data_IF_211811887183
#
_entry.id   IF_211811887183
#
_cell.length_a   1.000
_cell.length_b   1.000
_cell.length_c   1.000
_cell.angle_alpha   90.00
_cell.angle_beta   90.00
_cell.angle_gamma   90.00
#
_symmetry.space_group_name_H-M   'P 1'
#
loop_
_entity.id
_entity.type
_entity.pdbx_description
1 polymer ?
#
# COMPACT_ATOMS: atom_id res chain seq x y z
N UNK A 1 22.33 2.45 1.02
CA UNK A 1 21.77 1.36 0.99
C UNK A 1 22.03 0.22 1.83
N UNK A 2 23.36 0.01 1.58
CA UNK A 2 24.61 -1.57 1.78
C UNK A 2 24.60 -1.80 3.27
N UNK A 3 23.93 -0.84 4.36
CA UNK A 3 24.26 -1.46 5.80
C UNK A 3 22.50 -1.26 5.87
N UNK A 4 21.82 -1.30 5.36
CA UNK A 4 20.68 -1.61 5.72
C UNK A 4 20.20 -3.26 5.31
N UNK A 5 20.57 -3.77 4.28
CA UNK A 5 20.43 -5.11 3.64
C UNK A 5 21.37 -6.02 4.63
N UNK A 6 22.47 -5.47 5.45
CA UNK A 6 23.15 -6.31 7.01
C UNK A 6 22.27 -6.83 7.87
N UNK A 7 21.75 -5.57 8.05
CA UNK A 7 20.45 -5.30 9.50
C UNK A 7 19.54 -6.35 9.30
N UNK A 8 19.14 -5.94 8.69
CA UNK A 8 17.84 -7.24 7.70
C UNK A 8 18.25 -8.79 7.63
N UNK A 9 19.37 -8.77 6.90
CA UNK A 9 20.37 -10.35 7.06
C UNK A 9 20.63 -10.91 8.69
N UNK A 10 21.13 -9.80 9.38
CA UNK A 10 21.35 -10.20 10.81
C UNK A 10 20.39 -10.89 11.95
N UNK A 11 19.06 -10.02 11.31
CA UNK A 11 17.40 -10.49 11.95
C UNK A 11 17.31 -11.54 11.49
N UNK A 12 17.41 -11.94 10.38
CA UNK A 12 16.93 -13.55 9.71
C UNK A 12 18.27 -14.49 10.76
N UNK A 13 19.07 -14.39 10.53
CA UNK A 13 20.40 -14.86 11.15
C UNK A 13 19.70 -15.10 12.63
N UNK A 14 19.23 -14.26 13.18
CA UNK A 14 19.50 -14.33 14.79
C UNK A 14 18.08 -14.89 14.85
N UNK A 15 17.45 -14.87 14.27
CA UNK A 15 15.77 -15.53 14.39
C UNK A 15 15.68 -16.69 14.14
N UNK A 16 16.60 -17.25 12.94
CA UNK A 16 16.87 -18.66 12.66
C UNK A 16 17.49 -19.68 14.02
N UNK A 17 18.32 -18.86 14.94
CA UNK A 17 18.85 -19.31 16.08
C UNK A 17 18.62 -19.45 17.38
N UNK A 18 17.05 -18.26 17.32
CA UNK A 18 16.21 -18.66 18.25
C UNK A 18 15.36 -19.47 18.43
N UNK A 19 14.98 -19.96 16.85
CA UNK A 19 14.22 -21.23 16.76
C UNK A 19 14.62 -22.28 17.26
N UNK A 20 15.92 -22.71 16.67
CA UNK A 20 16.93 -23.72 16.44
C UNK A 20 17.27 -24.14 17.99
N UNK A 21 17.09 -22.99 18.95
CA UNK A 21 17.86 -23.44 19.97
C UNK A 21 15.95 -23.64 21.30
N UNK A 22 14.95 -23.46 20.87
CA UNK A 22 13.89 -23.40 21.61
C UNK A 22 13.51 -24.81 21.11
N UNK A 23 13.94 -25.45 20.29
CA UNK A 23 13.21 -26.84 19.70
C UNK A 23 13.91 -27.89 20.48
N UNK A 24 13.43 -28.66 21.73
CA UNK A 24 13.89 -29.51 22.54
C UNK A 24 14.79 -30.52 21.48
N UNK A 25 15.68 -30.66 22.11
CA UNK A 25 16.26 -31.90 21.48
C UNK A 25 16.21 -33.24 21.73
N UNK A 26 14.75 -33.87 21.13
CA UNK A 26 15.09 -35.67 21.52
C UNK A 26 15.10 -36.45 20.65
N UNK A 27 16.14 -36.62 20.65
CA UNK A 27 16.88 -37.87 20.25
C UNK A 27 16.51 -38.74 21.18
N UNK A 28 16.12 -40.01 20.56
CA UNK A 28 16.13 -40.96 21.11
C UNK A 28 14.67 -41.60 20.06
N UNK A 29 14.96 -42.71 20.10
CA UNK A 29 13.86 -44.17 19.61
C UNK A 29 12.90 -43.81 18.54
N UNK A 30 12.79 -45.03 17.35
CA UNK A 30 12.23 -45.80 17.28
C UNK A 30 11.98 -46.30 15.68
N UNK A 31 12.52 -47.25 15.36
CA UNK A 31 12.52 -47.57 13.68
C UNK A 31 10.93 -47.95 12.91
N UNK A 32 10.52 -48.27 11.73
CA UNK A 32 9.94 -48.53 10.96
C UNK A 32 8.48 -49.02 11.13
N UNK A 33 7.83 -48.29 10.05
CA UNK A 33 7.33 -49.40 9.09
C UNK A 33 6.23 -48.30 7.46
N UNK A 34 6.75 -49.11 6.63
CA UNK A 34 6.45 -48.30 5.37
C UNK A 34 5.10 -49.30 5.59
N UNK A 35 3.70 -48.10 4.71
CA UNK A 35 2.49 -48.85 4.29
C UNK A 35 2.03 -47.16 3.24
N UNK A 36 2.23 -47.80 1.89
CA UNK A 36 1.87 -46.38 0.77
C UNK A 36 0.24 -47.08 1.05
N UNK A 37 -0.45 -45.43 0.74
CA UNK A 37 -1.99 -45.19 0.18
C UNK A 37 -1.98 -44.69 -0.59
N UNK A 38 -2.18 -44.32 -1.82
CA UNK A 38 -2.45 -43.35 -3.16
C UNK A 38 -3.66 -43.01 -3.23
N UNK A 39 -4.00 -41.90 -3.09
CA UNK A 39 -5.29 -41.04 -3.52
C UNK A 39 -5.08 -39.79 -4.55
N UNK A 40 -5.78 -40.08 -5.39
CA UNK A 40 -5.61 -39.13 -6.63
C UNK A 40 -6.77 -38.21 -6.25
N UNK A 41 -5.97 -36.91 -5.98
CA UNK A 41 -7.21 -36.51 -6.34
C UNK A 41 -7.87 -36.03 -7.82
N UNK A 42 -8.88 -35.93 -8.21
CA UNK A 42 -9.46 -35.68 -9.53
C UNK A 42 -10.25 -34.49 -9.48
N UNK A 43 -10.10 -33.59 -10.73
CA UNK A 43 -9.89 -32.32 -11.08
C UNK A 43 -11.41 -32.40 -12.02
N UNK A 44 -12.77 -31.49 -11.55
CA UNK A 44 -13.83 -31.43 -13.08
C UNK A 44 -12.99 -30.60 -14.04
N UNK A 45 -13.51 -30.41 -15.39
CA UNK A 45 -13.43 -29.86 -16.37
C UNK A 45 -13.46 -28.59 -16.13
N UNK A 46 -14.11 -27.64 -15.28
CA UNK A 46 -14.16 -26.49 -14.63
C UNK A 46 -13.56 -25.71 -13.74
N UNK A 47 -12.01 -26.46 -13.38
CA UNK A 47 -11.51 -26.63 -12.43
C UNK A 47 -11.61 -26.29 -10.57
N UNK A 48 -13.06 -26.40 -10.64
CA UNK A 48 -13.85 -26.38 -9.29
C UNK A 48 -13.46 -27.61 -8.24
N UNK A 49 -12.84 -28.17 -7.38
CA UNK A 49 -13.10 -28.67 -6.36
C UNK A 49 -14.23 -29.54 -5.76
N UNK A 50 -15.10 -30.55 -6.16
CA UNK A 50 -15.77 -31.48 -6.10
C UNK A 50 -15.70 -32.25 -5.00
N UNK A 51 -15.84 -31.69 -3.72
CA UNK A 51 -15.96 -32.49 -2.00
C UNK A 51 -16.83 -32.86 -1.91
N UNK A 52 -16.86 -34.25 -2.54
CA UNK A 52 -17.72 -35.16 -2.21
C UNK A 52 -18.39 -35.42 -0.78
N UNK A 53 -19.13 -35.06 0.01
CA UNK A 53 -19.36 -35.10 1.42
C UNK A 53 -19.48 -36.75 1.81
N UNK A 54 -18.92 -37.59 1.89
CA UNK A 54 -19.21 -39.06 2.79
C UNK A 54 -19.12 -39.10 4.16
N UNK A 55 -20.13 -39.13 4.78
CA UNK A 55 -20.92 -39.74 5.66
C UNK A 55 -19.71 -39.89 7.18
N UNK A 56 -20.44 -39.00 8.07
CA UNK A 56 -20.00 -38.23 9.33
C UNK A 56 -19.65 -39.46 10.19
N UNK A 57 -20.30 -40.57 10.31
CA UNK A 57 -20.62 -41.68 10.68
C UNK A 57 -19.14 -42.84 10.83
N UNK A 58 -18.04 -42.48 9.65
CA UNK A 58 -17.34 -43.84 9.30
C UNK A 58 -15.69 -43.42 9.64
N UNK A 59 -15.50 -42.03 9.92
CA UNK A 59 -14.46 -41.26 10.12
C UNK A 59 -14.34 -41.38 11.69
N UNK A 60 -15.14 -42.04 12.65
CA UNK A 60 -15.17 -41.61 14.20
C UNK A 60 -14.39 -43.19 14.70
N UNK A 61 -14.39 -44.31 14.23
CA UNK A 61 -13.87 -45.49 13.75
C UNK A 61 -12.28 -45.79 13.66
N UNK A 62 -11.94 -45.08 12.62
CA UNK A 62 -10.55 -45.29 12.24
C UNK A 62 -9.64 -44.16 13.34
N UNK A 63 -10.09 -43.18 13.58
CA UNK A 63 -9.41 -41.75 14.37
C UNK A 63 -8.94 -42.85 15.55
N UNK A 64 -9.18 -43.91 16.09
CA UNK A 64 -8.67 -44.23 17.06
C UNK A 64 -7.22 -45.37 17.12
N UNK A 65 -6.83 -45.61 16.10
CA UNK A 65 -5.73 -46.45 15.69
C UNK A 65 -4.94 -46.25 15.40
N UNK A 66 -4.86 -44.42 14.61
CA UNK A 66 -3.48 -44.48 13.54
C UNK A 66 -2.79 -42.83 13.60
N UNK A 67 -3.11 -42.23 14.50
CA UNK A 67 -2.21 -41.14 15.07
C UNK A 67 -1.16 -41.60 15.80
N UNK A 68 -0.07 -42.34 15.63
CA UNK A 68 1.54 -42.40 15.84
C UNK A 68 1.88 -42.10 14.74
N UNK A 69 2.72 -40.79 14.35
CA UNK A 69 3.70 -39.95 13.35
C UNK A 69 2.92 -39.35 12.55
N UNK A 70 3.73 -38.03 12.31
CA UNK A 70 3.52 -36.93 11.80
C UNK A 70 2.90 -35.66 11.72
N UNK A 71 2.40 -35.19 12.85
CA UNK A 71 2.07 -33.78 13.26
C UNK A 71 2.99 -32.52 12.84
N UNK A 72 2.63 -31.55 11.85
CA UNK A 72 3.24 -30.21 11.36
C UNK A 72 3.69 -29.32 12.37
N UNK A 73 4.78 -28.74 13.15
CA UNK A 73 4.94 -27.90 14.36
C UNK A 73 4.27 -26.71 14.65
N UNK A 74 3.21 -26.79 13.87
CA UNK A 74 2.42 -25.45 13.87
C UNK A 74 1.32 -26.06 15.04
N UNK A 75 0.87 -27.16 15.11
CA UNK A 75 -0.04 -27.38 15.88
C UNK A 75 0.04 -27.74 17.55
N UNK A 76 1.49 -28.34 17.62
CA UNK A 76 2.06 -28.80 19.28
C UNK A 76 2.09 -26.86 19.96
N UNK A 77 1.39 -25.93 19.80
CA UNK A 77 1.24 -24.96 21.13
C UNK A 77 0.09 -25.15 21.37
N UNK A 78 -1.15 -25.43 20.79
CA UNK A 78 -2.22 -26.29 21.40
C UNK A 78 -2.34 -27.27 22.68
N UNK A 79 -2.67 -27.04 23.52
CA UNK A 79 -3.65 -28.12 24.65
C UNK A 79 -2.58 -28.68 25.87
N UNK A 80 -0.86 -28.30 25.79
CA UNK A 80 -0.52 -28.28 27.48
C UNK A 80 -1.27 -27.59 28.38
N UNK A 81 -2.05 -28.05 28.79
CA UNK A 81 -2.25 -27.51 30.24
C UNK A 81 -1.32 -27.57 31.19
N UNK A 82 -0.65 -26.26 31.16
CA UNK A 82 0.84 -25.81 31.36
C UNK A 82 -0.29 -25.41 32.94
N UNK A 83 -0.20 -25.80 34.02
CA UNK A 83 -0.36 -25.93 35.25
C UNK A 83 -0.94 -24.25 35.85
N UNK A 84 -1.71 -23.69 35.64
CA UNK A 84 -2.19 -22.05 36.09
C UNK A 84 -1.20 -21.68 37.14
N UNK A 85 -0.10 -22.20 37.83
CA UNK A 85 0.62 -21.97 38.85
C UNK A 85 1.76 -21.55 38.26
N UNK A 86 2.54 -22.00 37.19
CA UNK A 86 3.57 -22.19 36.70
C UNK A 86 4.64 -20.76 35.51
N UNK A 87 3.64 -20.34 35.13
CA UNK A 87 3.74 -19.08 34.50
C UNK A 87 3.28 -17.44 35.25
N UNK A 88 4.13 -17.10 35.72
CA UNK A 88 3.50 -15.81 36.78
C UNK A 88 2.54 -15.05 35.74
N UNK A 89 1.42 -14.26 36.74
CA UNK A 89 0.62 -13.63 35.21
C UNK A 89 1.50 -12.24 34.69
N UNK A 90 2.61 -11.93 35.39
CA UNK A 90 3.40 -10.71 35.28
C UNK A 90 4.16 -11.31 33.57
N UNK A 91 3.98 -12.43 33.24
CA UNK A 91 4.99 -12.65 31.95
C UNK A 91 3.86 -12.78 30.20
N UNK A 92 2.77 -12.70 30.62
CA UNK A 92 2.03 -12.42 30.13
C UNK A 92 1.54 -11.36 29.03
N UNK A 93 1.75 -10.26 29.88
CA UNK A 93 1.86 -8.82 29.35
C UNK A 93 3.51 -8.45 29.24
N UNK A 94 4.06 -9.14 29.53
CA UNK A 94 5.38 -8.67 29.28
C UNK A 94 6.10 -8.21 28.13
N UNK A 95 6.77 -7.48 27.87
CA UNK A 95 7.66 -7.03 26.61
C UNK A 95 8.30 -8.52 25.72
N UNK A 96 9.02 -9.13 26.19
CA UNK A 96 9.56 -10.17 26.07
C UNK A 96 8.67 -11.64 26.09
N UNK A 97 7.56 -11.65 25.81
CA UNK A 97 6.56 -13.18 25.31
C UNK A 97 6.41 -13.10 23.69
N UNK A 98 7.33 -14.09 23.60
CA UNK A 98 7.68 -14.50 21.91
C UNK A 98 6.10 -14.61 21.32
N UNK A 99 5.22 -15.26 21.76
CA UNK A 99 4.10 -15.22 20.67
C UNK A 99 3.37 -14.05 20.39
N UNK A 100 4.01 -12.32 21.27
CA UNK A 100 3.63 -10.66 20.99
C UNK A 100 4.87 -10.30 20.01
N UNK A 101 5.71 -11.13 19.50
CA UNK A 101 6.60 -10.72 18.90
C UNK A 101 6.19 -10.57 17.78
N UNK A 102 5.50 -11.17 16.84
CA UNK A 102 5.27 -11.27 15.00
C UNK A 102 4.14 -10.04 15.27
N UNK A 103 2.86 -9.64 16.37
CA UNK A 103 2.32 -8.50 16.15
C UNK A 103 3.01 -6.71 16.68
N UNK A 104 4.05 -7.23 17.11
CA UNK A 104 4.80 -6.27 17.73
C UNK A 104 5.52 -5.84 16.46
N UNK A 105 6.14 -6.74 15.94
CA UNK A 105 7.05 -6.40 14.56
C UNK A 105 6.72 -5.90 13.46
N UNK A 106 5.24 -6.39 12.92
CA UNK A 106 4.08 -6.00 12.47
C UNK A 106 3.91 -4.91 12.60
N UNK A 107 3.66 -4.30 13.77
CA UNK A 107 2.96 -3.65 13.87
C UNK A 107 4.41 -1.95 14.07
N UNK A 108 5.60 -2.45 14.39
CA UNK A 108 6.49 -1.79 14.22
C UNK A 108 7.21 -1.44 12.42
N UNK A 109 7.08 -2.30 12.31
CA UNK A 109 6.76 -1.99 10.33
C UNK A 109 5.99 -1.37 10.08
N UNK A 110 4.41 -1.20 10.24
CA UNK A 110 3.79 -0.87 9.98
C UNK A 110 3.46 0.90 10.40
N UNK A 111 3.98 1.33 11.55
CA UNK A 111 4.74 2.33 12.29
C UNK A 111 5.87 2.94 11.55
N UNK A 112 6.79 2.18 10.82
CA UNK A 112 8.22 2.69 10.48
C UNK A 112 7.65 3.44 8.95
N UNK A 113 6.65 2.67 8.23
CA UNK A 113 6.10 2.91 6.95
C UNK A 113 5.54 4.42 6.79
N UNK A 114 4.64 4.31 7.69
CA UNK A 114 3.62 5.55 8.11
C UNK A 114 4.20 6.89 8.41
N UNK A 115 5.61 6.67 9.64
CA UNK A 115 6.52 7.33 9.24
C UNK A 115 7.64 7.83 8.24
N UNK A 116 7.80 6.86 7.26
CA UNK A 116 8.47 6.94 5.92
C UNK A 116 7.14 7.84 4.88
N UNK A 117 6.03 7.20 5.02
CA UNK A 117 5.17 8.03 4.54
C UNK A 117 4.81 9.51 4.71
N UNK A 118 4.89 9.63 6.12
CA UNK A 118 4.58 11.63 6.70
C UNK A 118 6.13 12.05 6.52
N UNK A 119 6.80 11.27 6.11
CA UNK A 119 7.94 12.57 5.41
C UNK A 119 8.09 12.58 4.06
N UNK A 120 7.32 11.67 2.99
CA UNK A 120 6.98 12.26 2.22
C UNK A 120 5.50 12.73 1.73
N UNK A 121 4.90 13.30 2.43
CA UNK A 121 4.36 13.99 2.88
C UNK A 121 4.44 15.30 2.98
N UNK A 122 5.40 15.26 4.75
CA UNK A 122 5.74 17.12 4.82
C UNK A 122 6.71 17.72 3.19
N UNK A 123 7.61 16.74 2.89
CA UNK A 123 8.53 16.86 1.71
C UNK A 123 7.62 17.18 0.46
N UNK A 124 6.37 16.87 0.43
CA UNK A 124 5.33 17.67 -0.81
C UNK A 124 4.89 18.48 -0.20
N UNK A 125 4.90 18.82 0.85
CA UNK A 125 4.29 20.15 1.13
C UNK A 125 4.85 21.49 2.21
N UNK A 126 6.31 21.09 1.91
CA UNK A 126 7.18 22.20 2.22
C UNK A 126 6.94 23.64 2.19
N UNK A 127 6.85 23.84 0.64
CA UNK A 127 6.91 24.95 0.03
C UNK A 127 6.13 25.13 -1.33
N UNK A 128 5.75 26.36 -1.48
CA UNK A 128 5.05 26.60 -2.99
C UNK A 128 5.54 25.80 -3.63
N UNK A 129 6.90 25.76 -3.95
CA UNK A 129 7.63 25.36 -5.48
C UNK A 129 7.37 23.51 -4.90
N UNK A 130 7.71 22.96 -3.65
CA UNK A 130 7.87 21.63 -3.38
C UNK A 130 6.43 21.08 -3.87
N UNK A 131 5.43 21.85 -3.64
CA UNK A 131 3.94 21.39 -4.12
C UNK A 131 3.95 21.30 -6.09
N UNK A 132 4.32 22.24 -6.14
CA UNK A 132 4.12 22.52 -7.65
C UNK A 132 5.17 21.10 -8.33
N UNK A 133 6.32 20.89 -7.95
CA UNK A 133 7.17 20.07 -8.63
C UNK A 133 6.26 18.30 -8.18
N UNK A 134 5.88 18.31 -7.40
CA UNK A 134 5.14 16.99 -6.39
C UNK A 134 4.27 16.76 -7.50
N UNK A 135 3.27 17.50 -7.67
CA UNK A 135 2.00 17.69 -8.88
C UNK A 135 1.97 17.48 -10.35
N UNK A 136 3.84 17.65 -10.55
CA UNK A 136 3.95 17.55 -12.22
C UNK A 136 4.73 15.85 -11.82
N UNK A 137 5.07 15.65 -10.94
CA UNK A 137 5.72 14.15 -10.73
C UNK A 137 4.75 13.89 -10.57
N UNK A 138 2.96 13.87 -10.81
CA UNK A 138 1.55 13.38 -10.40
C UNK A 138 1.33 13.02 -9.10
N UNK A 139 1.48 13.70 -8.24
CA UNK A 139 1.60 12.93 -7.21
C UNK A 139 -0.05 13.85 -6.79
N UNK A 140 -1.34 13.23 -6.15
CA UNK A 140 -2.50 13.94 -6.19
C UNK A 140 -2.72 13.88 -4.73
N UNK A 141 -3.97 15.23 -4.47
CA UNK A 141 -4.83 15.03 -3.42
C UNK A 141 -4.93 13.62 -2.67
N UNK A 142 -5.61 12.86 -3.65
CA UNK A 142 -5.94 11.35 -3.67
C UNK A 142 -4.97 10.53 -2.78
N UNK A 143 -3.94 10.48 -3.27
CA UNK A 143 -2.88 9.93 -3.03
C UNK A 143 -2.35 10.42 -2.08
N UNK A 144 -2.46 11.32 -1.30
CA UNK A 144 -2.31 12.38 -0.35
C UNK A 144 -3.07 11.92 0.98
N UNK A 145 -4.52 12.13 0.48
CA UNK A 145 -5.75 11.23 1.48
C UNK A 145 -5.00 10.34 1.86
N UNK A 146 -4.90 9.61 1.16
CA UNK A 146 -4.59 7.90 1.36
C UNK A 146 -3.47 7.98 2.46
N UNK A 147 -2.15 8.54 2.32
CA UNK A 147 -1.24 8.75 3.16
C UNK A 147 -1.64 9.19 4.37
N UNK A 148 -2.34 10.28 4.61
CA UNK A 148 -3.07 10.95 6.05
C UNK A 148 -3.40 9.82 6.49
N UNK A 149 -4.87 9.66 6.09
CA UNK A 149 -5.20 8.55 6.45
C UNK A 149 -4.47 7.19 7.43
N UNK A 150 -3.74 6.74 6.36
CA UNK A 150 -2.42 5.40 6.80
C UNK A 150 -1.94 6.03 8.08
N UNK A 151 -1.60 7.49 8.26
CA UNK A 151 -0.54 7.98 9.13
C UNK A 151 -1.40 8.06 10.30
N UNK A 152 -2.54 8.29 10.61
CA UNK A 152 -3.73 8.34 11.46
C UNK A 152 -4.09 6.81 12.13
N UNK A 153 -4.14 5.93 11.13
CA UNK A 153 -4.71 4.50 11.64
C UNK A 153 -3.43 3.79 12.26
N UNK A 154 -2.05 4.24 12.00
CA UNK A 154 -1.14 3.21 12.36
C UNK A 154 -0.23 3.94 13.35
N UNK A 155 -0.63 5.35 13.08
CA UNK A 155 0.41 6.13 13.87
C UNK A 155 -0.71 6.73 15.40
N UNK A 156 -0.24 6.67 16.79
CA UNK A 156 -1.14 7.47 18.04
C UNK A 156 -0.43 8.63 17.26
N UNK A 157 -0.78 9.87 16.55
CA UNK A 157 -0.33 11.07 16.08
C UNK A 157 -1.41 11.66 17.24
N UNK A 158 -0.24 12.22 18.38
CA UNK A 158 -0.25 13.32 19.52
C UNK A 158 -0.93 14.17 18.65
N UNK A 159 -2.54 14.84 19.36
CA UNK A 159 -3.10 15.63 18.66
C UNK A 159 -2.91 17.01 18.05
N UNK A 160 -1.40 17.46 18.56
CA UNK A 160 -0.83 18.30 17.52
C UNK A 160 -0.30 17.90 16.15
N UNK A 161 0.04 16.69 16.30
CA UNK A 161 0.97 15.95 15.23
C UNK A 161 -0.34 15.79 14.18
N UNK A 162 -1.62 15.61 14.54
CA UNK A 162 -2.83 15.24 14.03
C UNK A 162 -3.14 16.46 13.15
N UNK A 163 -3.48 17.06 13.81
CA UNK A 163 -3.60 19.09 13.11
C UNK A 163 -2.58 19.05 12.22
N UNK A 164 -1.52 19.44 12.17
CA UNK A 164 -0.59 19.26 11.57
C UNK A 164 -0.51 18.64 10.27
N UNK A 165 -0.62 17.45 10.27
CA UNK A 165 -1.29 16.46 8.79
C UNK A 165 -2.10 17.22 8.56
N UNK A 166 -3.34 17.39 8.84
CA UNK A 166 -4.86 17.88 8.61
C UNK A 166 -4.44 19.53 7.66
N UNK A 167 -3.38 19.99 8.26
CA UNK A 167 -3.33 21.19 7.86
C UNK A 167 -2.67 21.52 6.65
N UNK A 168 -1.38 20.79 6.61
CA UNK A 168 -0.41 20.34 5.11
C UNK A 168 -1.43 19.69 4.23
N UNK A 169 -2.26 18.50 4.70
CA UNK A 169 -3.12 17.87 3.73
C UNK A 169 -3.76 19.25 2.87
N UNK A 170 -4.83 19.74 3.64
CA UNK A 170 -5.49 21.07 2.95
C UNK A 170 -4.86 22.28 2.35
N UNK A 171 -4.02 22.41 2.83
CA UNK A 171 -2.80 23.11 2.16
C UNK A 171 -2.21 22.66 0.80
N UNK A 172 -2.41 21.86 0.62
CA UNK A 172 -1.82 21.21 -0.74
C UNK A 172 -3.23 20.54 -1.45
N UNK A 173 -4.38 20.47 -1.20
CA UNK A 173 -5.48 20.39 -1.74
C UNK A 173 -5.86 22.03 -2.11
N UNK A 174 -5.86 23.15 -1.51
CA UNK A 174 -6.35 23.88 -1.84
C UNK A 174 -5.02 24.79 -2.97
N UNK A 175 -3.39 24.25 -3.01
CA UNK A 175 -2.76 25.35 -4.04
C UNK A 175 -3.06 24.00 -5.39
N UNK A 176 -3.52 22.59 -4.96
CA UNK A 176 -3.45 21.95 -6.29
C UNK A 176 -4.36 22.27 -7.05
N UNK A 177 -5.95 22.61 -6.25
CA UNK A 177 -6.96 22.91 -6.94
C UNK A 177 -7.05 24.73 -7.68
N UNK A 178 -6.20 25.75 -6.96
CA UNK A 178 -5.82 27.05 -7.39
C UNK A 178 -4.90 26.71 -8.70
N UNK A 179 -4.41 25.47 -9.28
CA UNK A 179 -3.23 25.87 -10.10
C UNK A 179 -4.63 25.83 -11.50
N UNK A 180 -6.28 25.18 -11.14
CA UNK A 180 -7.19 25.19 -12.25
C UNK A 180 -8.18 26.46 -12.12
N UNK A 181 -8.05 27.56 -11.13
CA UNK A 181 -8.18 28.74 -11.77
C UNK A 181 -8.39 29.45 -12.57
N UNK A 182 -7.37 29.40 -13.35
CA UNK A 182 -7.31 30.07 -15.26
C UNK A 182 -7.65 28.96 -15.46
N UNK A 183 -8.12 28.00 -15.94
CA UNK A 183 -9.07 26.83 -16.48
C UNK A 183 -10.69 27.29 -17.00
N UNK A 184 -11.21 28.08 -16.10
CA UNK A 184 -12.14 28.47 -16.05
C UNK A 184 -12.46 29.86 -16.53
N UNK A 185 -11.97 30.57 -16.88
CA UNK A 185 -11.48 31.62 -17.32
C UNK A 185 -11.98 31.35 -18.90
N UNK A 186 -12.17 32.74 -19.53
CA UNK A 186 -12.51 33.05 -21.12
C UNK A 186 -12.12 33.90 -21.91
N UNK A 187 -10.53 33.61 -22.38
CA UNK A 187 -10.53 32.48 -22.87
C UNK A 187 -9.23 31.75 -21.36
N UNK A 188 -8.93 30.52 -21.20
CA UNK A 188 -8.40 30.05 -19.86
C UNK A 188 -6.88 30.31 -20.21
N UNK A 189 -6.48 30.60 -18.96
CA UNK A 189 -5.41 31.49 -18.61
C UNK A 189 -4.31 30.36 -17.84
N UNK A 190 -3.16 30.39 -18.18
CA UNK A 190 -2.23 29.23 -17.13
C UNK A 190 -0.97 30.16 -17.26
N UNK A 191 -0.36 29.71 -15.98
CA UNK A 191 1.06 30.28 -15.95
C UNK A 191 2.05 29.13 -16.27
N UNK A 192 1.94 29.37 -17.56
CA UNK A 192 2.96 28.28 -18.50
C UNK A 192 4.46 28.52 -18.37
N UNK A 193 4.80 29.74 -18.33
CA UNK A 193 6.12 30.49 -17.80
C UNK A 193 6.50 29.45 -16.23
N UNK A 194 5.54 29.60 -15.38
CA UNK A 194 6.22 29.20 -14.06
C UNK A 194 6.30 27.52 -14.17
N UNK A 195 5.76 26.91 -15.04
CA UNK A 195 5.87 25.75 -14.87
C UNK A 195 7.07 25.35 -15.77
N UNK A 196 7.37 25.69 -16.86
CA UNK A 196 8.51 25.67 -18.11
C UNK A 196 9.83 25.78 -16.97
N UNK A 197 9.45 26.78 -15.82
CA UNK A 197 10.89 27.58 -15.09
C UNK A 197 11.22 26.27 -13.95
N UNK A 198 10.21 25.88 -13.78
CA UNK A 198 10.16 24.42 -12.80
C UNK A 198 10.67 22.80 -13.32
N UNK A 199 10.22 22.93 -14.33
CA UNK A 199 10.63 21.85 -15.44
C UNK A 199 12.37 21.84 -15.81
N UNK A 200 12.58 23.20 -15.76
CA UNK A 200 14.19 23.14 -16.33
C UNK A 200 14.80 22.75 -14.94
N UNK A 201 14.14 23.69 -13.45
CA UNK A 201 14.55 23.94 -12.17
C UNK A 201 15.36 22.06 -11.89
N UNK A 202 14.14 21.24 -12.12
CA UNK A 202 13.95 19.96 -12.05
C UNK A 202 15.19 18.74 -12.57
N UNK A 203 15.65 18.00 -11.33
CA UNK A 203 16.81 17.03 -11.25
C UNK A 203 16.41 15.93 -12.75
N UNK A 204 17.19 15.87 -13.01
CA UNK A 204 17.12 14.49 -14.75
C UNK A 204 16.46 13.28 -13.32
N UNK A 205 16.17 12.95 -12.34
CA UNK A 205 15.37 12.02 -11.64
C UNK A 205 13.96 12.35 -11.70
N UNK A 206 13.44 13.94 -11.51
CA UNK A 206 12.30 14.38 -11.33
C UNK A 206 11.70 14.36 -12.78
N UNK A 207 12.67 15.11 -13.67
CA UNK A 207 11.74 14.99 -15.03
C UNK A 207 11.22 13.66 -15.55
N UNK A 208 12.20 12.51 -15.05
CA UNK A 208 12.02 11.12 -15.59
C UNK A 208 10.70 10.96 -14.95
N UNK A 209 10.40 10.96 -13.46
CA UNK A 209 9.17 11.37 -12.65
C UNK A 209 8.27 11.83 -13.56
N UNK A 210 8.36 13.17 -14.05
CA UNK A 210 7.35 13.70 -14.92
C UNK A 210 6.87 13.17 -16.27
N UNK A 211 7.80 12.93 -16.85
CA UNK A 211 7.79 12.03 -18.20
C UNK A 211 6.76 10.50 -17.96
N UNK A 212 7.01 9.91 -17.37
CA UNK A 212 6.46 8.65 -16.93
C UNK A 212 5.12 8.82 -16.54
N UNK A 213 5.01 10.10 -15.46
CA UNK A 213 3.21 10.57 -15.13
C UNK A 213 2.80 10.70 -16.39
N UNK A 214 3.47 11.84 -17.26
CA UNK A 214 2.75 12.31 -18.54
C UNK A 214 2.50 11.23 -19.23
N UNK A 215 3.04 10.36 -19.58
CA UNK A 215 2.99 8.78 -20.26
C UNK A 215 1.91 8.14 -20.07
N UNK A 216 1.80 8.10 -18.53
CA UNK A 216 0.56 7.47 -18.28
C UNK A 216 -0.48 7.98 -18.40
N UNK A 217 -0.46 9.10 -17.91
CA UNK A 217 -1.94 10.01 -18.14
C UNK A 217 -2.03 9.94 -19.39
N UNK A 218 -1.76 10.12 -20.77
CA UNK A 218 -1.74 10.39 -22.10
C UNK A 218 -2.28 8.64 -22.43
N UNK A 219 -1.71 7.55 -22.14
CA UNK A 219 -1.94 6.33 -22.52
C UNK A 219 -3.79 5.98 -22.35
N UNK A 220 -3.94 7.06 -20.88
CA UNK A 220 -5.48 6.88 -20.42
C UNK A 220 -6.05 7.63 -21.01
N UNK A 221 -5.73 9.16 -21.51
CA UNK A 221 -6.93 9.70 -22.08
C UNK A 221 -6.84 9.43 -23.43
N UNK A 222 -5.34 8.80 -24.23
CA UNK A 222 -5.67 8.14 -25.71
C UNK A 222 -6.57 7.31 -25.79
N UNK A 223 -6.90 6.23 -24.75
CA UNK A 223 -8.12 5.02 -24.46
C UNK A 223 -9.72 6.06 -24.63
N UNK A 224 -9.61 7.34 -24.33
CA UNK A 224 -11.26 7.50 -24.08
C UNK A 224 -11.50 6.75 -22.92
N UNK A 225 -11.01 6.97 -21.78
CA UNK A 225 -12.04 6.58 -20.79
C UNK A 225 -12.77 7.62 -20.01
N UNK A 226 -13.77 6.87 -19.10
CA UNK A 226 -15.04 7.87 -18.63
C UNK A 226 -14.19 8.92 -17.76
N UNK A 227 -15.02 9.96 -17.15
CA UNK A 227 -13.85 10.24 -15.72
C UNK A 227 -14.32 9.30 -14.49
N UNK A 228 -15.32 8.63 -14.60
CA UNK A 228 -15.45 7.72 -13.52
C UNK A 228 -14.05 6.75 -13.71
N UNK A 229 -13.60 6.23 -14.47
CA UNK A 229 -12.59 5.50 -14.95
C UNK A 229 -11.39 6.19 -14.57
N UNK A 230 -10.72 7.29 -15.02
CA UNK A 230 -9.89 8.08 -14.89
C UNK A 230 -9.79 8.36 -13.35
N UNK A 231 -11.15 8.50 -12.45
CA UNK A 231 -11.06 8.97 -11.26
C UNK A 231 -10.25 7.67 -10.37
N UNK A 232 -11.02 6.42 -11.00
CA UNK A 232 -10.70 5.27 -10.55
C UNK A 232 -9.14 4.62 -10.27
N UNK A 233 -8.50 5.80 -11.49
CA UNK A 233 -7.22 4.68 -11.67
C UNK A 233 -6.03 5.99 -11.06
N UNK A 234 -6.85 7.16 -10.30
CA UNK A 234 -6.35 8.43 -9.40
C UNK A 234 -5.03 8.80 -10.99
N UNK A 235 -6.16 9.36 -11.66
CA UNK A 235 -5.47 9.86 -13.16
C UNK A 235 -5.27 11.56 -12.39
N UNK A 236 -3.68 12.35 -12.29
CA UNK A 236 -3.72 13.59 -11.97
C UNK A 236 -4.45 14.75 -12.77
N UNK A 237 -5.30 15.53 -12.49
CA UNK A 237 -5.96 16.04 -13.20
C UNK A 237 -5.08 17.39 -13.70
N UNK A 238 -3.83 17.62 -12.99
CA UNK A 238 -2.93 18.75 -13.06
C UNK A 238 -1.90 18.27 -13.93
N UNK A 239 -1.58 16.64 -14.09
CA UNK A 239 -0.45 16.11 -15.24
C UNK A 239 -1.76 15.81 -16.52
N UNK A 240 -3.11 15.88 -16.65
CA UNK A 240 -3.86 15.70 -17.52
C UNK A 240 -3.81 17.22 -18.29
N UNK A 241 -4.02 18.33 -17.48
CA UNK A 241 -3.52 20.04 -17.95
C UNK A 241 -2.50 19.90 -18.77
N UNK A 242 -1.10 19.68 -17.92
CA UNK A 242 0.13 19.74 -18.73
C UNK A 242 0.22 18.92 -20.14
N UNK A 243 -0.39 17.79 -20.14
CA UNK A 243 -0.58 16.77 -21.66
C UNK A 243 -1.17 18.34 -22.38
N UNK A 244 -2.78 18.28 -22.07
CA UNK A 244 -3.22 18.84 -23.05
C UNK A 244 -2.61 20.11 -23.75
N UNK A 245 -1.56 21.09 -22.50
CA UNK A 245 -0.70 22.24 -22.87
C UNK A 245 0.77 21.37 -23.58
N UNK A 246 1.05 20.54 -23.56
CA UNK A 246 2.27 20.15 -24.58
C UNK A 246 1.49 19.77 -25.87
N UNK A 247 0.56 19.60 -25.80
CA UNK A 247 0.40 18.87 -27.24
C UNK A 247 -0.70 19.89 -27.91
N UNK A 248 -0.61 21.60 -27.09
CA UNK A 248 -0.83 22.76 -28.02
C UNK A 248 -2.28 23.05 -27.63
N UNK A 249 -3.28 21.99 -27.17
CA UNK A 249 -4.62 22.20 -26.78
C UNK A 249 -4.93 24.17 -26.29
N UNK A 250 -4.19 24.87 -25.73
CA UNK A 250 -4.51 25.61 -25.41
C UNK A 250 -3.71 27.02 -26.26
N UNK A 251 -3.33 26.49 -27.29
CA UNK A 251 -2.64 27.41 -28.39
C UNK A 251 -3.57 28.12 -29.45
N UNK A 252 -4.76 27.15 -29.46
CA UNK A 252 -6.10 27.05 -30.55
C UNK A 252 -7.51 26.87 -29.96
N UNK A 253 -7.85 27.50 -29.08
CA UNK A 253 -8.85 27.41 -27.72
C UNK A 253 -10.25 26.86 -28.91
N UNK A 254 -10.82 27.69 -29.52
CA UNK A 254 -11.48 27.70 -30.30
C UNK A 254 -12.05 25.77 -31.38
N UNK A 255 -10.71 25.61 -31.62
CA UNK A 255 -10.78 24.14 -32.13
C UNK A 255 -10.38 23.31 -31.58
N UNK A 256 -10.07 23.51 -29.73
CA UNK A 256 -9.99 22.32 -28.89
C UNK A 256 -11.24 22.25 -27.90
N UNK A 257 -12.00 23.24 -28.26
CA UNK A 257 -12.91 23.59 -26.75
C UNK A 257 -13.36 22.28 -26.41
N UNK A 258 -13.84 20.87 -26.87
CA UNK A 258 -14.16 19.64 -26.22
C UNK A 258 -12.98 19.43 -25.36
N UNK A 259 -12.06 19.09 -25.92
CA UNK A 259 -10.92 18.68 -24.56
C UNK A 259 -11.18 19.39 -23.79
N UNK A 260 -10.65 21.01 -24.14
CA UNK A 260 -11.39 21.35 -22.29
C UNK A 260 -12.37 21.67 -21.83
N UNK A 261 -13.60 21.85 -22.53
CA UNK A 261 -14.38 21.28 -21.72
C UNK A 261 -14.31 19.97 -20.61
N UNK A 262 -14.00 18.38 -21.77
CA UNK A 262 -13.53 17.20 -20.65
C UNK A 262 -12.66 17.99 -19.78
N UNK A 263 -11.81 18.18 -19.86
CA UNK A 263 -10.93 19.11 -18.92
C UNK A 263 -11.57 19.40 -17.87
N UNK A 264 -12.55 20.39 -17.67
CA UNK A 264 -12.94 21.43 -16.83
C UNK A 264 -14.10 20.21 -16.26
N UNK A 265 -15.13 19.25 -16.64
CA UNK A 265 -15.77 18.07 -16.23
C UNK A 265 -15.26 17.73 -15.58
N UNK A 266 -13.73 16.92 -15.91
CA UNK A 266 -12.97 15.93 -15.16
C UNK A 266 -12.25 16.92 -13.76
N UNK A 267 -11.89 17.70 -14.01
CA UNK A 267 -11.02 18.60 -12.51
C UNK A 267 -12.48 18.61 -11.68
N UNK A 268 -13.85 19.26 -12.16
CA UNK A 268 -14.83 19.37 -11.17
C UNK A 268 -15.07 18.04 -10.45
N UNK A 269 -15.43 16.80 -11.67
CA UNK A 269 -15.74 15.24 -10.74
C UNK A 269 -14.60 14.70 -10.18
N UNK A 270 -13.31 15.12 -10.26
CA UNK A 270 -12.49 15.01 -9.13
C UNK A 270 -12.39 15.68 -7.75
N UNK A 271 -12.94 16.80 -7.75
CA UNK A 271 -12.62 17.53 -6.79
C UNK A 271 -13.99 17.26 -5.96
N UNK A 272 -15.16 17.02 -6.39
CA UNK A 272 -16.65 16.22 -5.76
C UNK A 272 -16.03 14.95 -4.88
N UNK A 273 -15.17 13.93 -6.21
CA UNK A 273 -14.85 12.61 -5.35
C UNK A 273 -13.67 13.05 -4.17
N UNK A 274 -13.19 13.83 -4.11
CA UNK A 274 -12.44 14.20 -2.76
C UNK A 274 -12.91 14.26 -1.44
N UNK A 275 -14.05 15.15 -1.79
CA UNK A 275 -14.59 15.31 -0.76
C UNK A 275 -15.99 14.55 -0.21
N UNK A 276 -15.85 13.61 -0.94
CA UNK A 276 -17.01 12.45 0.07
C UNK A 276 -15.76 11.81 0.71
#
# INVERSE_FOLDING_TARGET
MRNIAFLIGLFFIGYSSCVLHATPTRASLVEKSDAESTHVEQWDSNGKRTLQADDRERILAEERGMEQTLLPAAEAIGKTKVSEKAVSRASLGSKLNPMTWPKRILYKIKLWYARFRQNLLKRATMDEESIDRSMMSGLTPFALKKIKNDIFHYSSSVPRDAIKIEKDYNSYVDQFFGQFNGLFKDPPVFEMAKWKKLEADMTSTEQIVERTALNKVSQYIDKGFSNEKLISLDVSPFVYMRLLEKRGVFKDVENNIDKIEHLKVYVKAYEEHLMV
#
